data_IF_605791044693
#
_entry.id   IF_605791044693
#
_cell.length_a   1.000
_cell.length_b   1.000
_cell.length_c   1.000
_cell.angle_alpha   90.00
_cell.angle_beta   90.00
_cell.angle_gamma   90.00
#
_symmetry.space_group_name_H-M   'P 1'
#
loop_
_entity.id
_entity.type
_entity.pdbx_description
1 polymer ?
#
# COMPACT_ATOMS: atom_id res chain seq x y z
N UNK A 1 -3.70 15.22 -26.41
CA UNK A 1 -3.91 14.07 -26.36
C UNK A 1 -4.69 13.89 -24.58
N UNK A 2 -6.08 13.12 -24.48
CA UNK A 2 -6.83 13.43 -23.63
C UNK A 2 -6.47 12.09 -22.54
N UNK A 3 -5.85 12.31 -21.50
CA UNK A 3 -5.30 10.98 -20.63
C UNK A 3 -6.43 11.09 -19.06
N UNK A 4 -6.67 9.57 -18.88
CA UNK A 4 -7.60 9.55 -17.68
C UNK A 4 -7.15 8.96 -16.41
N UNK A 5 -6.26 9.34 -15.48
CA UNK A 5 -5.33 9.11 -14.53
C UNK A 5 -6.16 8.52 -13.04
N UNK A 6 -5.97 7.33 -13.12
CA UNK A 6 -6.27 6.55 -11.69
C UNK A 6 -5.34 6.82 -10.38
N UNK A 7 -5.46 7.41 -9.46
CA UNK A 7 -5.06 6.90 -8.19
C UNK A 7 -5.34 6.33 -7.15
N UNK A 8 -4.81 5.62 -6.81
CA UNK A 8 -4.67 4.53 -5.62
C UNK A 8 -4.09 4.82 -4.05
N UNK A 9 -4.98 4.24 -3.01
CA UNK A 9 -4.07 4.41 -2.11
C UNK A 9 -4.53 3.13 -0.94
N UNK A 10 -3.64 3.00 -0.28
CA UNK A 10 -3.88 1.63 0.59
C UNK A 10 -4.13 2.59 1.92
N UNK A 11 -5.41 2.73 2.60
CA UNK A 11 -5.77 3.47 3.40
C UNK A 11 -5.92 2.81 4.94
N UNK A 12 -5.88 3.14 5.93
CA UNK A 12 -5.41 2.60 7.23
C UNK A 12 -6.05 3.47 8.26
N UNK A 13 -6.66 3.35 9.12
CA UNK A 13 -6.86 3.79 10.29
C UNK A 13 -6.16 3.50 11.57
N UNK A 14 -5.20 2.45 11.82
CA UNK A 14 -4.43 2.01 12.69
C UNK A 14 -3.31 3.01 12.69
N UNK A 15 -2.30 2.20 13.76
CA UNK A 15 -1.00 2.76 13.77
C UNK A 15 -0.16 2.92 12.89
N UNK A 16 0.63 3.99 12.35
CA UNK A 16 1.88 3.81 11.08
C UNK A 16 3.14 4.53 12.23
N UNK A 17 4.16 3.25 12.64
CA UNK A 17 5.38 3.75 12.81
C UNK A 17 5.86 4.83 11.57
N UNK A 18 5.89 4.96 10.64
CA UNK A 18 5.96 6.07 9.67
C UNK A 18 5.13 5.82 8.72
N UNK A 19 4.97 6.86 7.61
CA UNK A 19 4.15 6.65 6.33
C UNK A 19 4.18 5.48 5.42
N UNK A 20 4.79 4.18 5.64
CA UNK A 20 5.30 2.77 5.16
C UNK A 20 5.46 1.79 6.15
N UNK A 21 5.12 1.60 7.09
CA UNK A 21 5.05 0.75 7.80
C UNK A 21 3.77 0.53 8.94
N UNK A 22 2.70 -0.18 8.51
CA UNK A 22 1.64 -0.35 9.47
C UNK A 22 1.86 -1.08 10.43
N UNK A 23 1.83 -1.32 11.59
CA UNK A 23 1.89 -1.71 12.70
C UNK A 23 1.18 -2.85 13.29
N UNK A 24 1.08 -4.13 13.09
CA UNK A 24 0.75 -4.97 13.04
C UNK A 24 0.35 -5.48 14.74
N UNK A 25 0.65 -4.62 15.53
CA UNK A 25 0.10 -4.87 17.13
C UNK A 25 1.27 -6.14 17.89
N UNK A 26 2.12 -6.93 17.11
CA UNK A 26 2.54 -7.86 17.83
C UNK A 26 3.85 -7.69 17.78
N UNK A 27 5.00 -6.26 17.47
CA UNK A 27 6.09 -6.44 17.29
C UNK A 27 6.93 -6.55 16.15
N UNK A 28 5.75 -6.90 14.99
CA UNK A 28 6.12 -6.85 13.35
C UNK A 28 5.25 -5.47 12.61
N UNK A 29 6.17 -4.92 11.54
CA UNK A 29 5.11 -3.93 11.24
C UNK A 29 5.50 -4.66 9.34
N UNK A 30 4.61 -3.97 8.65
CA UNK A 30 3.67 -4.40 7.88
C UNK A 30 4.17 -3.72 6.83
N UNK A 31 4.81 -3.94 5.48
CA UNK A 31 5.09 -2.44 4.22
C UNK A 31 4.43 -3.52 3.34
N UNK A 32 4.06 -2.39 2.40
CA UNK A 32 3.62 -3.03 1.17
C UNK A 32 4.22 -2.69 -0.08
N UNK A 33 5.19 -3.31 -1.36
CA UNK A 33 5.71 -2.65 -1.85
C UNK A 33 5.12 -2.80 -3.31
N UNK A 34 5.30 -1.77 -4.57
CA UNK A 34 4.82 -1.88 -6.04
C UNK A 34 5.77 -2.68 -6.27
N UNK A 35 5.58 -3.14 -7.55
CA UNK A 35 6.32 -3.96 -8.40
C UNK A 35 7.67 -3.92 -8.51
N UNK A 36 8.05 -2.04 -9.03
CA UNK A 36 9.37 -2.28 -9.17
C UNK A 36 10.20 -2.00 -7.77
N UNK A 37 9.76 -2.38 -6.79
CA UNK A 37 9.91 -2.18 -5.26
C UNK A 37 9.87 -1.17 -4.40
N UNK A 38 9.52 -0.28 -4.84
CA UNK A 38 9.18 0.62 -3.74
C UNK A 38 8.05 0.94 -3.60
N UNK A 39 8.31 1.25 -1.95
CA UNK A 39 7.46 1.12 -0.88
C UNK A 39 5.93 1.94 -1.09
N UNK A 40 4.83 1.46 -0.65
CA UNK A 40 3.93 2.36 -0.71
C UNK A 40 3.65 2.93 0.86
N UNK A 41 3.67 4.82 0.55
CA UNK A 41 2.95 5.36 1.29
C UNK A 41 1.54 5.42 1.93
N UNK A 42 1.35 4.62 3.13
CA UNK A 42 0.31 4.30 3.52
C UNK A 42 -0.75 6.22 3.57
N UNK A 43 -1.94 6.02 3.42
CA UNK A 43 -3.01 7.37 3.78
C UNK A 43 -2.77 8.23 2.32
N UNK A 44 -1.98 7.85 1.64
CA UNK A 44 -1.20 8.51 0.22
C UNK A 44 -1.87 8.46 -1.07
N UNK A 45 -2.11 9.01 -1.96
CA UNK A 45 -2.91 8.85 -3.09
C UNK A 45 -1.40 8.75 -4.10
N UNK A 46 -1.17 8.08 -4.91
CA UNK A 46 -0.40 7.83 -6.05
C UNK A 46 -1.00 7.23 -7.34
N UNK A 47 0.04 7.55 -8.19
CA UNK A 47 -0.17 7.26 -9.47
C UNK A 47 -0.92 5.78 -9.45
N UNK A 48 -1.72 5.00 -9.94
CA UNK A 48 -2.03 3.81 -10.05
C UNK A 48 -2.04 3.55 -11.19
N UNK A 49 -2.68 4.10 -12.34
CA UNK A 49 -2.79 3.87 -13.92
C UNK A 49 -3.52 4.67 -14.77
N UNK A 50 -2.61 4.98 -15.89
CA UNK A 50 -2.98 6.15 -17.15
C UNK A 50 -3.66 5.17 -18.68
N UNK A 51 -4.87 5.93 -18.45
CA UNK A 51 -5.43 5.31 -19.78
C UNK A 51 -4.88 6.87 -20.95
N UNK A 52 -4.78 6.27 -21.95
CA UNK A 52 -5.15 7.45 -23.18
C UNK A 52 -5.74 6.30 -24.40
N UNK A 53 -5.73 7.18 -25.62
CA UNK A 53 -7.05 6.64 -26.54
C UNK A 53 -5.63 5.28 -26.98
N UNK A 54 -4.90 5.42 -26.77
CA UNK A 54 -3.88 4.28 -27.22
C UNK A 54 -3.95 3.06 -26.13
N UNK A 55 -4.08 3.27 -25.09
CA UNK A 55 -3.64 2.10 -23.95
C UNK A 55 -5.01 1.23 -24.24
N UNK A 56 -4.51 0.08 -23.23
CA UNK A 56 -5.22 -1.52 -23.12
C UNK A 56 -6.39 -0.66 -22.22
N UNK A 57 -7.42 -1.32 -22.33
CA UNK A 57 -8.30 -1.21 -21.55
C UNK A 57 -8.76 -1.29 -20.46
N UNK A 58 -7.44 -2.20 -19.47
CA UNK A 58 -7.48 -2.57 -18.52
C UNK A 58 -6.47 -3.04 -17.89
N UNK A 59 -6.18 -2.80 -16.48
CA UNK A 59 -4.42 -3.19 -15.77
C UNK A 59 -4.24 -3.56 -14.65
N UNK A 60 -3.60 -4.05 -14.49
CA UNK A 60 -3.44 -5.11 -13.41
C UNK A 60 -1.80 -4.74 -12.87
N UNK A 61 -2.14 -4.47 -11.69
CA UNK A 61 -1.09 -3.70 -10.65
C UNK A 61 -0.66 -4.80 -9.58
N UNK A 62 0.88 -5.22 -10.04
CA UNK A 62 1.10 -6.18 -8.73
C UNK A 62 1.69 -5.90 -7.82
N UNK A 63 1.21 -6.27 -6.11
CA UNK A 63 2.21 -5.53 -5.05
C UNK A 63 2.60 -6.67 -4.25
N UNK A 64 3.47 -6.39 -2.88
CA UNK A 64 4.50 -7.42 -2.70
C UNK A 64 4.12 -7.22 -0.90
N UNK A 65 3.55 -7.52 -0.23
CA UNK A 65 3.27 -7.27 1.10
C UNK A 65 4.61 -8.16 1.76
N UNK A 66 5.15 -7.72 2.66
CA UNK A 66 6.35 -8.30 3.75
C UNK A 66 6.46 -7.48 5.06
N UNK A 67 6.65 -8.62 5.85
CA UNK A 67 6.90 -8.38 7.36
C UNK A 67 7.63 -8.16 8.06
N UNK A 68 8.55 -7.24 8.95
CA UNK A 68 9.60 -7.21 9.62
C UNK A 68 9.54 -6.71 11.22
N UNK A 69 10.32 -7.57 11.59
CA UNK A 69 10.75 -7.08 13.51
C UNK A 69 10.24 -5.36 13.33
N UNK A 70 9.89 -4.91 14.25
CA UNK A 70 9.67 -3.66 15.28
C UNK A 70 10.61 -3.35 15.86
N UNK A 71 12.02 -2.44 15.39
CA UNK A 71 13.20 -2.53 16.83
C UNK A 71 12.85 -1.95 17.73
N UNK A 72 11.48 -1.50 17.60
CA UNK A 72 11.36 -0.86 19.31
C UNK A 72 10.47 -1.70 20.37
N UNK A 73 9.93 -3.36 19.67
CA UNK A 73 9.04 -3.92 20.33
C UNK A 73 9.71 -5.51 20.43
N UNK A 74 9.42 -6.05 21.35
CA UNK A 74 9.26 -7.62 21.35
C UNK A 74 8.77 -8.20 20.37
N UNK A 75 8.24 -9.40 19.64
CA UNK A 75 7.99 -10.08 18.67
C UNK A 75 6.80 -10.95 19.50
N UNK A 76 5.68 -10.88 19.98
CA UNK A 76 4.68 -11.73 20.76
C UNK A 76 4.20 -12.41 19.49
N UNK A 77 4.54 -13.88 19.60
CA UNK A 77 4.22 -15.15 18.98
C UNK A 77 2.35 -14.76 19.57
N UNK A 78 1.81 -15.33 18.06
CA UNK A 78 -0.04 -15.89 18.41
C UNK A 78 -0.40 -15.16 16.80
N UNK A 79 -1.80 -15.23 16.70
CA UNK A 79 -2.38 -14.93 15.70
C UNK A 79 -2.29 -13.70 15.57
N UNK A 80 -2.82 -12.49 14.51
CA UNK A 80 -2.26 -11.22 14.26
C UNK A 80 -3.28 -11.34 13.27
N UNK A 81 -3.64 -9.97 12.99
CA UNK A 81 -4.60 -9.70 11.76
C UNK A 81 -5.43 -8.13 11.77
N UNK A 82 -4.97 -7.80 10.34
CA UNK A 82 -4.92 -6.24 10.02
C UNK A 82 -6.09 -5.85 9.00
N UNK A 83 -6.84 -5.31 8.61
CA UNK A 83 -7.37 -4.72 7.52
C UNK A 83 -6.85 -3.10 7.24
N UNK A 84 -6.42 -3.74 5.69
CA UNK A 84 -6.34 -2.48 4.65
C UNK A 84 -7.19 -2.16 3.45
N UNK A 85 -7.30 -0.89 3.16
CA UNK A 85 -9.04 -0.46 1.91
C UNK A 85 -8.15 0.06 1.21
N UNK A 86 -7.73 -0.49 -0.26
CA UNK A 86 -7.73 0.29 -1.39
C UNK A 86 -8.77 0.80 -1.80
N UNK A 87 -8.02 2.49 -1.68
CA UNK A 87 -9.09 3.47 -2.35
C UNK A 87 -8.92 4.11 -3.07
N UNK A 88 -9.68 3.87 -4.64
CA UNK A 88 -9.11 4.36 -6.11
C UNK A 88 -9.98 5.68 -6.46
N UNK A 89 -9.42 6.54 -7.16
CA UNK A 89 -9.85 7.78 -7.64
C UNK A 89 -9.53 8.39 -8.60
N UNK A 90 -10.38 9.18 -9.21
CA UNK A 90 -9.67 9.61 -10.62
C UNK A 90 -9.25 11.02 -10.60
N UNK A 91 -8.50 11.56 -11.46
CA UNK A 91 -8.08 13.18 -11.48
C UNK A 91 -8.52 13.56 -12.60
#
# INVERSE_FOLDING_TARGET
>A
TEQFNILGSFFTTDILSDYSHLDMGNGLLLKIFHKDGTATEFNRFSQFASFSSSSAPSVTAPFRAELSANPAETVVEGPFSKDVILKITYN
#
